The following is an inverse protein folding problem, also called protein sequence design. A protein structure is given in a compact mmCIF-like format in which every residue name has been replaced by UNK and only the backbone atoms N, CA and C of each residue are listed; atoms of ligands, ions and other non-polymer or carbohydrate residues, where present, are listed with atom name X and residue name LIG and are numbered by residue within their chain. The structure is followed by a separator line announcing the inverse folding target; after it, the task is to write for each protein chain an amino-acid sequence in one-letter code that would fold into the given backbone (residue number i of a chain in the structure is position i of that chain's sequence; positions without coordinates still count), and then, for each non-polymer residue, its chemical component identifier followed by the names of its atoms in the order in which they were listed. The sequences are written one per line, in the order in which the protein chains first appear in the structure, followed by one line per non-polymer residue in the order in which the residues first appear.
data_IF_890843980832
#
_entry.id   IF_890843980832
#
_cell.length_a   1.000
_cell.length_b   1.000
_cell.length_c   1.000
_cell.angle_alpha   90.00
_cell.angle_beta   90.00
_cell.angle_gamma   90.00
#
_symmetry.space_group_name_H-M   'P 1'
#
loop_
_entity.id
_entity.type
_entity.pdbx_description
1 polymer ?
#
# COMPACT_ATOMS: atom_id res chain seq x y z
N UNK A 1 -3.52 -20.04 5.80
CA UNK A 1 -4.69 -20.67 5.85
C UNK A 1 -5.72 -19.71 6.93
N UNK A 2 -5.44 -18.66 6.93
CA UNK A 2 -6.23 -17.47 7.30
C UNK A 2 -6.80 -16.35 6.17
N UNK A 3 -6.20 -16.10 4.74
CA UNK A 3 -7.16 -15.64 3.90
C UNK A 3 -8.26 -15.95 3.19
N UNK A 4 -8.32 -17.04 3.13
CA UNK A 4 -9.67 -17.73 2.42
C UNK A 4 -10.96 -17.76 3.01
N UNK A 5 -11.11 -17.07 4.56
CA UNK A 5 -12.31 -16.72 5.26
C UNK A 5 -12.66 -15.54 5.32
N UNK A 6 -11.56 -14.19 4.94
CA UNK A 6 -11.88 -12.89 4.41
C UNK A 6 -12.17 -12.89 3.34
N UNK A 7 -11.85 -13.48 2.21
CA UNK A 7 -12.44 -13.08 0.95
C UNK A 7 -14.34 -13.95 0.51
N UNK A 8 -14.71 -13.77 1.68
CA UNK A 8 -16.20 -14.30 1.36
C UNK A 8 -16.77 -12.49 1.25
N UNK A 9 -16.65 -11.88 2.26
CA UNK A 9 -17.33 -10.59 2.39
C UNK A 9 -16.95 -9.96 1.21
N UNK A 10 -15.27 -9.59 0.91
CA UNK A 10 -14.77 -8.70 0.31
C UNK A 10 -15.69 -8.77 -1.50
N UNK A 11 -15.97 -9.43 -1.71
CA UNK A 11 -16.62 -9.86 -2.86
C UNK A 11 -17.49 -9.15 -3.60
N UNK A 12 -17.98 -8.00 -2.71
CA UNK A 12 -19.01 -7.46 -2.87
C UNK A 12 -18.64 -5.75 -2.86
N UNK A 13 -17.45 -6.01 -2.64
CA UNK A 13 -17.13 -4.16 -2.49
C UNK A 13 -15.70 -3.68 -3.08
N UNK A 14 -15.93 -2.82 -4.23
CA UNK A 14 -14.72 -2.27 -4.83
C UNK A 14 -13.24 -2.19 -3.89
N UNK A 15 -12.13 -2.81 -3.61
CA UNK A 15 -10.96 -2.88 -3.20
C UNK A 15 -9.97 -2.59 -3.91
N UNK A 16 -8.82 -2.25 -3.26
CA UNK A 16 -7.41 -2.10 -3.74
C UNK A 16 -6.88 -3.43 -3.35
N UNK A 17 -5.85 -4.55 -4.37
CA UNK A 17 -5.28 -5.45 -3.37
C UNK A 17 -3.84 -5.10 -3.54
N UNK A 18 -3.20 -5.02 -2.87
CA UNK A 18 -1.53 -4.52 -2.81
C UNK A 18 -1.02 -5.51 -3.19
N UNK A 19 0.13 -5.92 -4.28
CA UNK A 19 0.69 -6.76 -4.85
C UNK A 19 1.70 -7.67 -3.31
N UNK A 20 1.09 -8.04 -3.11
CA UNK A 20 1.15 -9.20 -1.84
C UNK A 20 1.16 -10.85 -2.67
N UNK A 21 0.16 -10.55 -3.74
CA UNK A 21 -0.02 -12.39 -4.69
C UNK A 21 1.68 -12.08 -5.88
N UNK A 22 2.36 -13.20 -5.40
CA UNK A 22 3.08 -13.97 -6.94
C UNK A 22 2.29 -14.18 -7.55
N UNK A 23 2.38 -13.02 -9.02
CA UNK A 23 1.42 -14.32 -9.87
C UNK A 23 2.62 -15.62 -10.44
N UNK A 24 1.48 -16.52 -10.81
CA UNK A 24 2.19 -17.85 -11.69
C UNK A 24 2.98 -17.13 -12.17
N UNK A 25 4.29 -17.72 -13.02
CA UNK A 25 5.34 -17.10 -13.68
C UNK A 25 4.85 -17.30 -15.04
N UNK A 26 4.89 -16.02 -16.12
CA UNK A 26 4.49 -16.44 -17.33
C UNK A 26 4.95 -17.18 -18.21
N UNK A 27 4.29 -18.07 -18.51
CA UNK A 27 4.65 -18.80 -19.45
C UNK A 27 3.75 -18.52 -21.12
N UNK A 28 4.36 -18.43 -22.08
CA UNK A 28 4.19 -17.67 -23.44
C UNK A 28 3.75 -18.87 -23.90
N UNK A 29 3.63 -19.97 -23.60
CA UNK A 29 3.45 -21.61 -24.35
C UNK A 29 1.64 -21.81 -23.77
N UNK A 30 1.66 -20.98 -22.66
CA UNK A 30 -0.01 -21.12 -22.53
C UNK A 30 -0.80 -20.09 -22.56
N UNK A 31 -0.65 -18.97 -23.20
CA UNK A 31 -1.59 -18.16 -23.66
C UNK A 31 -2.58 -18.46 -24.27
N UNK A 32 -2.28 -19.14 -25.26
CA UNK A 32 -3.92 -19.60 -26.24
C UNK A 32 -4.61 -19.93 -25.67
N UNK A 33 -3.90 -21.00 -24.80
CA UNK A 33 -5.36 -21.88 -23.83
C UNK A 33 -5.59 -21.24 -22.94
N UNK A 34 -5.12 -19.90 -22.01
CA UNK A 34 -5.66 -18.99 -21.20
C UNK A 34 -6.37 -18.24 -21.82
N UNK A 35 -6.22 -17.45 -23.40
CA UNK A 35 -7.29 -16.92 -23.75
C UNK A 35 -8.93 -18.06 -23.94
N UNK A 36 -8.63 -19.31 -24.46
CA UNK A 36 -9.50 -19.70 -24.33
C UNK A 36 -9.99 -19.99 -23.19
N UNK A 37 -9.73 -20.09 -21.98
CA UNK A 37 -10.28 -20.07 -20.96
C UNK A 37 -10.87 -18.75 -20.16
N UNK A 38 -10.10 -17.75 -20.18
CA UNK A 38 -10.85 -16.61 -20.31
C UNK A 38 -12.25 -16.21 -20.93
N UNK A 39 -11.91 -16.27 -21.85
CA UNK A 39 -13.64 -16.66 -22.43
C UNK A 39 -14.41 -17.22 -22.12
N UNK A 40 -14.32 -18.69 -21.81
CA UNK A 40 -15.43 -19.32 -21.27
C UNK A 40 -15.35 -18.31 -19.45
N UNK A 41 -14.76 -17.76 -18.87
CA UNK A 41 -14.73 -16.89 -17.45
C UNK A 41 -15.89 -15.77 -18.30
N UNK A 42 -15.89 -16.10 -18.92
CA UNK A 42 -16.14 -14.54 -19.72
C UNK A 42 -17.47 -14.69 -19.96
N UNK A 43 -18.26 -15.86 -20.37
CA UNK A 43 -19.82 -16.38 -20.57
C UNK A 43 -20.16 -16.98 -19.30
N UNK A 44 -19.34 -17.33 -17.85
CA UNK A 44 -19.83 -17.56 -16.74
C UNK A 44 -20.44 -16.64 -15.69
N UNK A 45 -19.14 -15.79 -15.74
CA UNK A 45 -18.68 -14.74 -14.56
C UNK A 45 -17.92 -13.55 -14.77
N UNK A 46 -17.67 -13.36 -15.93
CA UNK A 46 -16.78 -11.93 -16.45
C UNK A 46 -17.67 -10.24 -17.03
N UNK A 47 -18.52 -11.22 -17.83
CA UNK A 47 -19.39 -10.44 -18.18
C UNK A 47 -19.27 -9.82 -19.29
N UNK A 48 -18.48 -8.48 -19.65
CA UNK A 48 -17.53 -7.87 -20.20
C UNK A 48 -16.31 -7.74 -20.16
N UNK A 49 -15.39 -8.24 -20.83
CA UNK A 49 -13.87 -7.06 -20.73
C UNK A 49 -13.69 -6.04 -21.65
N UNK A 50 -13.19 -4.98 -20.96
CA UNK A 50 -12.35 -4.02 -21.96
C UNK A 50 -11.39 -3.11 -21.29
N UNK A 51 -11.46 -2.31 -22.29
CA UNK A 51 -9.79 -1.48 -21.88
C UNK A 51 -9.86 -0.49 -20.92
N UNK A 52 -9.07 0.37 -20.61
CA UNK A 52 -9.09 1.55 -19.92
C UNK A 52 -10.02 2.87 -20.19
N UNK A 53 -10.03 2.95 -21.24
CA UNK A 53 -10.38 3.90 -22.37
C UNK A 53 -11.98 3.57 -22.72
N UNK A 54 -12.56 2.16 -22.17
CA UNK A 54 -13.97 2.11 -22.05
C UNK A 54 -14.19 1.24 -23.35
N UNK A 55 -13.52 0.93 -24.01
CA UNK A 55 -13.48 0.04 -25.59
C UNK A 55 -14.00 -1.49 -24.96
N UNK A 56 -14.61 -1.76 -25.68
CA UNK A 56 -15.34 -3.91 -25.33
C UNK A 56 -14.44 -4.30 -25.96
N UNK A 57 -13.81 -5.69 -25.38
CA UNK A 57 -12.60 -6.24 -25.57
C UNK A 57 -13.54 -7.63 -26.75
N UNK A 58 -13.92 -7.48 -27.69
CA UNK A 58 -14.53 -9.02 -28.35
C UNK A 58 -13.48 -10.12 -28.68
N UNK A 59 -12.69 -9.57 -29.07
CA UNK A 59 -12.02 -10.50 -29.34
C UNK A 59 -10.31 -10.29 -28.83
N UNK A 60 -10.12 -11.47 -27.85
CA UNK A 60 -8.92 -11.85 -26.99
C UNK A 60 -7.53 -11.40 -27.52
N UNK A 61 -6.99 -11.84 -29.15
CA UNK A 61 -6.05 -11.86 -29.66
C UNK A 61 -5.82 -10.11 -30.24
N UNK A 62 -6.73 -9.12 -29.95
CA UNK A 62 -6.36 -8.10 -29.70
C UNK A 62 -5.50 -7.26 -28.67
N UNK A 63 -5.65 -8.28 -27.74
CA UNK A 63 -4.62 -8.05 -26.54
C UNK A 63 -3.49 -8.52 -26.38
N UNK A 64 -2.70 -7.64 -26.02
CA UNK A 64 -0.94 -8.51 -25.62
C UNK A 64 -1.11 -9.96 -24.61
N UNK A 65 -0.27 -10.57 -25.46
CA UNK A 65 -0.74 -11.85 -24.48
C UNK A 65 -0.19 -11.62 -22.73
N UNK A 66 0.37 -10.59 -22.42
CA UNK A 66 0.41 -10.28 -20.90
C UNK A 66 -0.49 -9.86 -20.02
N UNK A 67 -1.65 -8.85 -21.21
CA UNK A 67 -2.99 -8.77 -20.49
C UNK A 67 -3.40 -9.79 -20.50
N UNK A 68 -3.51 -10.79 -21.09
CA UNK A 68 -4.53 -11.93 -21.22
C UNK A 68 -4.03 -13.05 -20.28
N UNK A 69 -2.35 -13.13 -19.72
CA UNK A 69 -2.38 -13.85 -18.74
C UNK A 69 -2.74 -12.70 -17.21
N UNK A 70 -2.61 -11.42 -17.16
CA UNK A 70 -3.00 -10.91 -15.81
C UNK A 70 -4.51 -10.76 -15.70
N UNK A 71 -5.35 -11.03 -16.97
CA UNK A 71 -6.90 -10.96 -16.81
C UNK A 71 -7.04 -12.38 -16.43
N UNK A 72 -6.39 -13.21 -17.22
CA UNK A 72 -7.17 -14.48 -16.65
C UNK A 72 -6.74 -14.90 -15.27
N UNK A 73 -5.59 -14.45 -14.62
CA UNK A 73 -4.94 -14.94 -13.24
C UNK A 73 -5.58 -14.44 -12.39
N UNK A 74 -5.99 -13.11 -12.57
CA UNK A 74 -7.02 -12.09 -11.71
C UNK A 74 -8.41 -12.97 -11.44
N UNK A 75 -9.03 -13.45 -12.89
CA UNK A 75 -10.15 -13.91 -12.72
C UNK A 75 -10.20 -15.25 -12.05
N UNK A 76 -9.41 -16.07 -12.30
CA UNK A 76 -9.63 -17.55 -11.38
C UNK A 76 -9.45 -17.35 -10.21
N UNK A 77 -8.81 -16.22 -9.79
CA UNK A 77 -8.55 -16.05 -7.99
C UNK A 77 -9.93 -15.42 -7.49
N UNK A 78 -11.17 -15.46 -8.33
CA UNK A 78 -12.35 -14.63 -7.68
C UNK A 78 -11.95 -13.79 -6.73
N UNK A 79 -11.37 -12.76 -7.22
CA UNK A 79 -10.46 -11.41 -7.04
C UNK A 79 -12.02 -10.35 -7.43
N UNK A 80 -13.25 -10.68 -6.98
CA UNK A 80 -14.07 -9.71 -7.28
C UNK A 80 -14.23 -8.51 -6.51
N UNK A 81 -14.20 -7.19 -6.93
CA UNK A 81 -14.37 -5.96 -6.55
C UNK A 81 -12.87 -5.82 -6.54
N UNK A 82 -11.86 -6.61 -6.78
CA UNK A 82 -10.86 -6.12 -6.74
C UNK A 82 -9.92 -5.59 -7.58
N UNK A 83 -9.22 -4.45 -7.17
CA UNK A 83 -7.77 -4.07 -8.15
C UNK A 83 -6.37 -4.09 -7.99
N UNK A 84 -5.80 -4.78 -9.32
CA UNK A 84 -4.65 -5.47 -9.44
C UNK A 84 -3.84 -4.18 -10.12
N UNK A 85 -2.13 -4.64 -9.35
CA UNK A 85 -1.37 -3.72 -10.11
C UNK A 85 0.39 -4.42 -10.74
N UNK A 86 0.04 -4.87 -11.85
CA UNK A 86 0.25 -6.56 -12.21
C UNK A 86 1.95 -6.25 -13.17
N UNK A 87 3.35 -6.45 -12.73
CA UNK A 87 4.12 -6.73 -13.66
C UNK A 87 4.25 -8.36 -14.30
N UNK A 88 4.43 -7.80 -15.79
CA UNK A 88 3.88 -9.17 -16.30
C UNK A 88 5.66 -8.96 -17.62
N UNK A 89 6.37 -9.46 -17.17
CA UNK A 89 7.42 -9.54 -18.45
C UNK A 89 7.80 -8.31 -18.46
N UNK A 90 7.89 -7.21 -17.29
CA UNK A 90 8.27 -5.97 -17.27
C UNK A 90 7.58 -4.57 -17.75
N UNK A 91 5.99 -5.60 -17.89
CA UNK A 91 5.12 -4.41 -18.97
C UNK A 91 3.89 -4.13 -17.42
N UNK A 92 3.66 -3.08 -17.34
CA UNK A 92 2.79 -2.66 -16.38
C UNK A 92 1.64 -3.10 -16.68
N UNK A 93 0.53 -3.96 -16.00
CA UNK A 93 -0.82 -4.51 -16.26
C UNK A 93 -1.76 -4.00 -14.68
N UNK A 94 -2.32 -3.40 -15.19
CA UNK A 94 -3.65 -3.14 -13.98
C UNK A 94 -4.78 -3.74 -14.75
N UNK A 95 -5.43 -4.68 -14.02
CA UNK A 95 -6.58 -5.58 -14.21
C UNK A 95 -7.65 -5.37 -12.70
N UNK A 96 -8.44 -4.62 -13.03
CA UNK A 96 -9.72 -4.16 -12.50
C UNK A 96 -11.06 -5.51 -12.56
N UNK A 97 -11.32 -5.79 -11.81
CA UNK A 97 -12.29 -6.69 -11.38
C UNK A 97 -13.54 -6.35 -10.58
N UNK A 98 -14.52 -5.69 -11.25
CA UNK A 98 -15.68 -4.80 -10.52
C UNK A 98 -16.65 -5.88 -9.87
N UNK A 99 -17.37 -5.42 -9.25
CA UNK A 99 -18.66 -6.13 -7.95
C UNK A 99 -19.39 -6.45 -9.34
N UNK A 100 -19.90 -5.80 -10.60
CA UNK A 100 -21.03 -6.21 -11.53
C UNK A 100 -20.63 -7.21 -12.63
N UNK A 101 -19.38 -7.40 -12.36
CA UNK A 101 -18.46 -8.40 -13.38
C UNK A 101 -17.67 -8.24 -14.22
N UNK A 102 -17.70 -6.97 -14.37
CA UNK A 102 -16.93 -6.49 -15.54
C UNK A 102 -15.94 -6.49 -15.01
N UNK A 103 -14.33 -6.87 -16.19
CA UNK A 103 -13.04 -6.80 -16.06
C UNK A 103 -12.29 -5.69 -17.11
N UNK A 104 -12.07 -4.75 -16.14
CA UNK A 104 -11.00 -3.67 -16.91
C UNK A 104 -9.80 -4.20 -17.10
N UNK A 105 -8.97 -3.87 -18.06
CA UNK A 105 -7.63 -3.36 -18.38
C UNK A 105 -6.99 -2.64 -18.74
N UNK A 106 -6.15 -2.21 -18.05
CA UNK A 106 -4.66 -1.21 -18.23
C UNK A 106 -3.48 -1.72 -18.73
N UNK A 107 -3.24 -1.26 -19.56
CA UNK A 107 -1.60 -1.60 -19.66
C UNK A 107 -0.68 -0.68 -20.25
N UNK A 108 0.92 -0.23 -20.60
CA UNK A 108 1.53 0.71 -21.21
C UNK A 108 3.04 -0.22 -21.60
N UNK A 109 3.42 0.66 -22.39
CA UNK A 109 5.02 0.22 -22.49
C UNK A 109 5.41 0.98 -21.77
N UNK A 110 5.63 1.70 -20.74
CA UNK A 110 6.33 2.31 -19.63
C UNK A 110 7.09 1.32 -18.85
N UNK A 111 8.04 1.58 -18.41
CA UNK A 111 9.10 0.79 -17.44
C UNK A 111 9.08 1.34 -16.52
N UNK A 112 8.89 0.72 -15.20
CA UNK A 112 8.76 1.00 -13.91
C UNK A 112 10.22 1.62 -13.66
N UNK A 113 9.93 2.86 -12.99
CA UNK A 113 10.88 4.08 -12.69
C UNK A 113 12.49 3.45 -12.25
N UNK A 114 13.02 3.90 -12.72
CA UNK A 114 14.77 3.28 -12.47
C UNK A 114 15.32 4.19 -11.53
N UNK A 115 15.55 3.91 -9.95
CA UNK A 115 16.60 4.65 -9.32
C UNK A 115 17.49 5.58 -10.00
N UNK A 116 17.56 6.57 -9.04
CA UNK A 116 18.27 7.26 -9.79
C UNK A 116 19.85 7.14 -8.73
N UNK A 117 21.19 7.38 -9.45
CA UNK A 117 22.20 7.01 -9.18
C UNK A 117 22.19 7.82 -8.07
N UNK A 118 23.10 7.51 -6.91
CA UNK A 118 23.86 8.58 -6.21
C UNK A 118 23.35 9.21 -4.70
N UNK A 119 21.80 8.54 -4.48
CA UNK A 119 20.93 8.62 -2.91
C UNK A 119 21.47 7.56 -1.82
N UNK A 120 21.98 8.59 -1.12
CA UNK A 120 23.04 8.30 0.32
C UNK A 120 22.08 8.08 1.50
N UNK A 121 22.08 7.41 2.20
CA UNK A 121 21.83 7.51 3.60
C UNK A 121 21.72 8.51 4.29
N UNK A 122 23.06 9.25 4.48
CA UNK A 122 23.40 11.11 4.78
C UNK A 122 22.91 11.72 3.88
N UNK A 123 22.90 11.68 2.51
CA UNK A 123 21.59 12.15 1.75
C UNK A 123 20.89 12.82 1.94
N UNK A 124 19.84 11.12 2.25
CA UNK A 124 18.10 10.92 2.90
C UNK A 124 17.90 12.04 4.14
N UNK A 125 18.72 12.17 5.14
CA UNK A 125 18.94 12.32 6.65
C UNK A 125 18.76 14.20 6.42
N UNK A 126 19.61 14.82 5.52
CA UNK A 126 20.10 15.78 4.78
C UNK A 126 18.55 16.68 4.45
N UNK A 127 17.78 15.93 2.99
CA UNK A 127 17.32 16.51 2.96
C UNK A 127 15.54 15.70 3.17
N UNK A 128 15.60 15.10 4.31
CA UNK A 128 14.08 14.82 4.83
C UNK A 128 14.34 15.42 6.44
N UNK A 129 15.10 15.26 6.59
CA UNK A 129 15.05 15.22 8.42
C UNK A 129 15.08 14.24 9.32
N UNK A 130 14.83 12.86 8.20
CA UNK A 130 15.19 11.85 9.44
C UNK A 130 15.78 11.60 9.86
N UNK A 131 15.16 10.67 11.42
CA UNK A 131 16.54 10.35 12.62
C UNK A 131 17.29 9.66 11.58
N UNK A 132 17.60 8.91 10.77
CA UNK A 132 18.48 8.07 10.58
C UNK A 132 18.39 6.77 9.51
N UNK A 133 19.19 6.90 8.78
CA UNK A 133 18.83 5.42 8.10
C UNK A 133 20.45 4.56 7.99
N UNK A 134 19.78 2.82 9.03
CA UNK A 134 20.45 2.31 9.04
C UNK A 134 20.31 0.87 8.77
N UNK A 135 21.12 0.41 8.85
CA UNK A 135 21.70 -1.27 8.26
C UNK A 135 21.20 -1.69 9.60
N UNK A 136 20.41 -2.98 9.92
CA UNK A 136 20.04 -3.71 10.57
C UNK A 136 21.09 -5.08 10.56
N UNK A 137 20.28 -6.07 10.27
CA UNK A 137 20.67 -7.38 10.15
C UNK A 137 20.48 -7.69 8.56
N UNK A 138 20.36 -6.14 7.91
CA UNK A 138 20.46 -6.50 6.24
C UNK A 138 21.01 -4.72 6.31
N UNK A 139 21.91 -5.15 5.22
CA UNK A 139 22.08 -3.97 4.16
C UNK A 139 21.38 -3.22 3.52
N UNK A 140 21.38 -1.77 3.60
CA UNK A 140 20.69 -0.82 2.19
C UNK A 140 20.89 -0.94 0.82
N UNK A 141 20.66 -1.45 0.18
CA UNK A 141 20.87 -1.65 -1.76
C UNK A 141 20.87 -0.43 -1.68
N UNK A 142 21.23 -0.01 -2.56
CA UNK A 142 21.22 1.37 -3.43
C UNK A 142 19.92 1.74 -4.34
N UNK A 143 19.52 0.87 -4.60
CA UNK A 143 17.61 0.56 -5.38
C UNK A 143 16.45 1.02 -4.15
N UNK A 144 17.24 0.39 -3.14
CA UNK A 144 16.47 0.46 -2.00
C UNK A 144 16.60 1.65 -1.28
N UNK A 145 17.28 2.61 -1.25
CA UNK A 145 17.50 3.78 -0.78
C UNK A 145 17.25 4.73 -1.60
N UNK A 146 16.70 4.27 -3.13
CA UNK A 146 16.37 5.35 -4.51
C UNK A 146 14.59 4.89 -3.93
N UNK A 147 13.91 3.76 -3.82
CA UNK A 147 13.07 3.34 -3.19
C UNK A 147 12.19 4.14 -1.98
N UNK A 148 13.26 4.47 -0.96
CA UNK A 148 13.03 5.35 0.41
C UNK A 148 12.72 6.60 -0.31
N UNK A 149 14.05 7.12 -0.58
CA UNK A 149 14.14 8.67 -1.67
C UNK A 149 12.68 8.81 -2.38
N UNK A 150 12.22 8.17 -3.04
CA UNK A 150 10.94 8.52 -3.86
C UNK A 150 9.29 8.20 -3.04
N UNK A 151 9.29 7.58 -1.90
CA UNK A 151 8.84 7.07 -0.86
C UNK A 151 8.63 8.88 -0.59
N UNK A 152 9.72 8.95 0.20
CA UNK A 152 9.68 10.55 1.23
C UNK A 152 9.15 11.55 0.33
N UNK A 153 9.33 11.78 -1.20
CA UNK A 153 9.82 12.95 -1.91
C UNK A 153 8.43 12.91 -2.29
N UNK A 154 7.21 12.13 -1.91
CA UNK A 154 5.97 12.43 -2.09
C UNK A 154 5.31 12.82 -1.15
N UNK A 155 5.59 12.79 0.09
CA UNK A 155 5.41 13.51 1.15
C UNK A 155 4.72 15.21 0.71
N UNK A 156 3.68 15.86 1.23
CA UNK A 156 3.54 17.62 1.80
C UNK A 156 4.55 17.91 2.53
N UNK A 157 4.61 18.74 2.33
CA UNK A 157 5.54 19.55 3.75
C UNK A 157 4.85 19.96 4.92
N UNK A 158 2.92 19.56 5.05
CA UNK A 158 2.24 19.27 5.98
C UNK A 158 2.41 18.28 6.66
N UNK A 159 3.04 16.79 5.76
CA UNK A 159 3.22 15.50 6.12
C UNK A 159 4.72 15.23 6.61
N UNK A 160 5.77 15.70 6.22
CA UNK A 160 7.14 15.57 6.79
C UNK A 160 7.48 15.23 8.10
N UNK A 161 6.76 16.23 8.43
CA UNK A 161 7.24 16.53 10.03
C UNK A 161 6.90 15.03 10.45
N UNK A 162 5.81 14.12 10.53
CA UNK A 162 5.38 13.05 10.92
C UNK A 162 6.87 12.03 10.23
N UNK A 163 7.70 12.09 9.75
CA UNK A 163 9.07 11.44 9.88
C UNK A 163 9.89 11.83 10.22
N UNK A 164 10.14 13.06 10.55
CA UNK A 164 11.15 13.94 11.53
C UNK A 164 11.57 13.39 12.43
N UNK A 165 13.20 12.82 12.13
CA UNK A 165 13.72 12.14 13.29
C UNK A 165 13.15 10.70 13.56
N UNK A 166 12.56 10.09 12.82
CA UNK A 166 11.91 8.62 12.48
C UNK A 166 13.13 7.78 11.68
N UNK A 167 13.77 7.12 12.52
CA UNK A 167 14.56 5.83 11.78
C UNK A 167 14.32 4.84 10.95
N UNK A 168 14.48 5.05 9.83
CA UNK A 168 14.32 4.11 8.99
C UNK A 168 15.32 2.72 8.52
N UNK A 169 15.67 1.29 9.17
CA UNK A 169 15.80 0.35 9.33
C UNK A 169 15.75 -0.84 8.48
N UNK A 170 16.91 -1.28 8.33
CA UNK A 170 16.50 -2.46 6.99
C UNK A 170 16.80 -4.07 7.75
N UNK A 171 16.36 -4.65 7.72
CA UNK A 171 16.08 -5.93 8.22
C UNK A 171 15.83 -6.88 7.15
N UNK A 172 16.09 -8.13 7.34
CA UNK A 172 15.73 -9.18 6.05
C UNK A 172 14.26 -9.40 6.25
N UNK A 173 14.17 -10.07 7.56
CA UNK A 173 12.90 -10.60 8.51
C UNK A 173 11.81 -9.97 9.27
N UNK A 174 10.94 -9.50 9.42
CA UNK A 174 10.15 -9.31 10.39
C UNK A 174 10.01 -10.14 11.56
N UNK A 175 10.28 -10.10 12.42
CA UNK A 175 9.94 -10.55 13.47
C UNK A 175 8.92 -10.86 14.40
N UNK A 176 7.79 -10.39 13.43
CA UNK A 176 6.15 -10.70 13.59
C UNK A 176 5.55 -11.08 13.05
N UNK A 177 6.47 -11.53 11.81
CA UNK A 177 5.72 -13.07 10.81
C UNK A 177 6.72 -13.01 9.23
N UNK A 178 6.35 -13.70 8.98
CA UNK A 178 7.61 -14.01 7.61
C UNK A 178 7.09 -13.39 6.36
N UNK A 179 6.05 -12.19 6.81
CA UNK A 179 5.20 -11.62 5.34
C UNK A 179 4.82 -10.61 5.70
N UNK A 180 5.43 -9.67 6.68
CA UNK A 180 5.48 -8.25 7.00
C UNK A 180 6.01 -7.49 5.97
N UNK A 181 5.96 -6.33 5.01
CA UNK A 181 6.47 -5.62 4.27
C UNK A 181 7.36 -4.80 4.78
N UNK A 182 7.00 -3.85 5.89
CA UNK A 182 7.37 -3.35 6.57
C UNK A 182 6.44 -2.99 7.49
N UNK A 183 7.15 -2.33 9.50
CA UNK A 183 6.47 -1.77 10.81
C UNK A 183 7.11 -0.65 11.14
N UNK A 184 6.24 -0.09 11.35
CA UNK A 184 6.22 0.86 12.12
C UNK A 184 6.34 0.97 13.73
N UNK A 185 7.72 1.06 14.52
CA UNK A 185 7.59 1.01 15.83
C UNK A 185 7.21 2.27 16.93
N UNK A 186 6.19 2.86 17.35
CA UNK A 186 5.86 3.90 17.79
C UNK A 186 6.74 4.36 19.27
N UNK A 187 7.29 3.12 19.97
CA UNK A 187 7.10 2.97 21.37
C UNK A 187 9.20 2.50 21.55
N UNK A 188 9.63 2.59 20.54
CA UNK A 188 11.42 2.92 20.15
C UNK A 188 11.45 4.53 20.37
N UNK A 189 12.69 5.04 20.85
CA UNK A 189 13.37 5.97 20.80
C UNK A 189 14.82 6.34 20.13
N UNK A 190 14.68 7.12 18.61
CA UNK A 190 13.52 7.66 18.54
C UNK A 190 12.66 6.53 17.68
N UNK A 191 11.49 7.13 17.35
CA UNK A 191 10.50 5.78 16.82
C UNK A 191 11.06 5.30 15.69
N UNK A 192 11.02 4.03 14.91
CA UNK A 192 11.58 3.21 14.04
C UNK A 192 10.47 2.95 13.11
N UNK A 193 10.67 3.09 11.75
CA UNK A 193 10.24 1.83 10.65
C UNK A 193 11.32 1.27 10.12
N UNK A 194 10.53 -0.11 9.89
CA UNK A 194 12.16 -1.29 9.98
C UNK A 194 11.07 -1.87 8.51
N UNK A 195 12.29 -1.99 7.37
CA UNK A 195 11.73 -2.67 6.31
C UNK A 195 12.41 -3.73 6.13
N UNK A 196 11.41 -4.72 4.98
CA UNK A 196 11.66 -5.93 4.74
C UNK A 196 12.24 -6.17 3.42
N UNK A 197 13.00 -7.92 3.32
CA UNK A 197 13.29 -8.23 2.07
C UNK A 197 11.88 -8.08 1.40
N UNK A 198 10.89 -8.63 1.64
CA UNK A 198 9.56 -9.17 1.12
C UNK A 198 8.88 -7.58 0.62
N UNK A 199 9.09 -6.64 1.10
CA UNK A 199 8.85 -4.98 0.23
C UNK A 199 9.32 -5.14 -0.91
N UNK A 200 10.76 -5.19 -1.24
CA UNK A 200 11.51 -5.33 -2.39
C UNK A 200 10.78 -6.75 -3.57
N UNK A 201 11.16 -7.67 -2.67
CA UNK A 201 10.76 -9.55 -3.69
C UNK A 201 9.37 -8.41 -4.39
N UNK A 202 8.78 -8.12 -3.59
CA UNK A 202 7.63 -7.85 -4.73
C UNK A 202 7.49 -7.13 -5.87
N UNK A 203 8.64 -6.57 -6.15
CA UNK A 203 8.60 -5.36 -7.05
C UNK A 203 9.47 -5.95 -8.17
N UNK A 204 9.21 -7.25 -8.39
CA UNK A 204 9.99 -8.39 -9.61
C UNK A 204 8.30 -8.78 -10.14
N UNK A 205 7.03 -8.81 -9.84
CA UNK A 205 5.96 -8.86 -9.64
C UNK A 205 4.95 -8.23 -10.06
N UNK A 206 5.34 -6.76 -9.44
CA UNK A 206 4.21 -6.14 -9.29
C UNK A 206 4.73 -4.30 -9.17
N UNK A 207 3.83 -3.66 -9.64
CA UNK A 207 3.87 -2.16 -9.08
C UNK A 207 2.60 -1.10 -8.59
N UNK A 208 3.06 0.04 -8.15
CA UNK A 208 2.00 0.87 -7.95
C UNK A 208 1.91 2.11 -8.49
N UNK A 209 0.51 2.53 -8.49
CA UNK A 209 0.44 4.02 -9.64
C UNK A 209 0.32 3.09 -10.88
N UNK A 210 -0.31 4.60 -12.06
CA UNK A 210 -1.26 4.60 -12.93
C UNK A 210 -0.25 3.43 -13.85
N UNK A 211 -0.58 2.94 -14.53
CA UNK A 211 0.33 1.67 -16.01
C UNK A 211 1.14 2.77 -16.60
N UNK A 212 0.68 4.44 -16.61
CA UNK A 212 1.79 4.96 -17.95
C UNK A 212 2.67 5.55 -16.77
N UNK A 213 2.97 5.50 -15.50
CA UNK A 213 3.48 6.31 -14.60
C UNK A 213 3.85 5.14 -13.78
N UNK A 214 4.64 3.56 -13.42
CA UNK A 214 4.32 2.53 -12.82
C UNK A 214 5.43 2.78 -11.50
N UNK A 215 5.10 2.77 -10.54
CA UNK A 215 6.09 2.95 -9.04
C UNK A 215 6.66 1.36 -8.52
N UNK A 216 7.72 1.35 -8.07
CA UNK A 216 8.44 0.11 -7.05
C UNK A 216 7.11 -0.09 -5.79
N UNK A 217 7.00 -1.72 -5.99
CA UNK A 217 5.39 -1.66 -4.63
C UNK A 217 6.27 -1.14 -3.00
N UNK A 218 7.69 -1.34 -3.60
CA UNK A 218 8.06 -0.73 -2.01
C UNK A 218 8.10 0.44 -1.34
N UNK A 219 7.29 1.14 -2.62
CA UNK A 219 7.16 2.86 -2.45
C UNK A 219 5.61 2.59 -1.61
N UNK A 220 4.61 1.92 -2.00
CA UNK A 220 3.65 2.55 -1.36
C UNK A 220 3.73 1.19 0.24
N UNK A 221 4.31 0.52 0.18
CA UNK A 221 5.11 -0.32 1.54
C UNK A 221 5.12 0.52 2.89
N UNK A 222 6.47 1.60 2.12
CA UNK A 222 7.08 2.43 2.48
C UNK A 222 5.84 3.72 3.08
N UNK A 223 5.27 3.91 2.20
CA UNK A 223 4.17 5.30 2.31
C UNK A 223 3.15 4.80 3.49
N UNK A 224 2.93 3.50 3.23
CA UNK A 224 1.84 2.61 4.52
C UNK A 224 2.33 2.75 6.24
N UNK A 225 3.60 2.53 6.22
CA UNK A 225 4.17 2.76 7.23
C UNK A 225 4.38 4.85 7.66
N UNK A 226 4.47 5.44 6.98
CA UNK A 226 4.18 6.84 7.28
C UNK A 226 3.43 7.09 7.46
N UNK A 227 1.74 6.44 6.71
CA UNK A 227 0.71 6.94 7.10
C UNK A 227 0.41 6.20 8.67
N UNK A 228 0.89 4.98 9.39
CA UNK A 228 1.03 4.65 10.74
C UNK A 228 1.52 5.46 11.70
N UNK A 229 2.81 6.32 10.85
CA UNK A 229 3.29 7.28 11.91
C UNK A 229 2.64 8.71 12.42
N UNK A 230 1.99 9.05 11.41
CA UNK A 230 1.02 10.12 10.76
C UNK A 230 -0.43 9.93 11.68
N UNK A 231 -0.99 8.80 11.99
CA UNK A 231 -2.54 8.46 12.46
C UNK A 231 -1.67 8.46 14.02
N UNK A 232 -0.14 8.29 14.42
CA UNK A 232 -0.08 8.35 16.08
C UNK A 232 0.69 9.00 16.55
N UNK A 233 1.15 10.32 15.56
CA UNK A 233 1.48 11.90 16.58
C UNK A 233 1.27 12.06 17.41
N UNK A 234 -0.15 11.85 18.07
CA UNK A 234 -1.23 12.55 19.43
C UNK A 234 -0.73 11.27 20.29
N UNK A 235 -0.55 10.33 19.97
CA UNK A 235 -0.08 8.50 20.13
C UNK A 235 0.92 8.71 21.25
N UNK A 236 2.10 8.98 20.16
CA UNK A 236 3.46 9.55 20.68
C UNK A 236 3.67 10.58 21.56
N UNK A 237 2.99 11.23 21.24
CA UNK A 237 3.36 12.88 22.44
C UNK A 237 2.76 12.22 23.36
N UNK A 238 1.86 11.35 23.64
CA UNK A 238 1.13 10.94 25.15
C UNK A 238 1.90 9.97 25.66
N UNK A 239 2.44 9.19 24.44
CA UNK A 239 3.75 7.80 25.79
C UNK A 239 4.61 8.67 25.40
N UNK A 240 5.29 9.45 24.91
CA UNK A 240 6.34 10.34 25.79
C UNK A 240 6.45 11.16 27.33
N UNK A 241 5.15 11.78 27.17
CA UNK A 241 4.47 12.29 28.60
C UNK A 241 4.66 10.88 29.55
N UNK A 242 3.85 9.91 29.22
CA UNK A 242 3.74 8.93 29.85
C UNK A 242 5.22 8.51 30.40
N UNK A 243 5.93 8.18 29.65
CA UNK A 243 7.47 7.86 29.70
C UNK A 243 8.39 8.66 30.47
N UNK A 244 8.51 9.83 30.53
CA UNK A 244 8.41 11.42 31.68
C UNK A 244 7.94 11.22 32.82
N UNK A 245 6.53 11.09 32.71
CA UNK A 245 6.11 10.89 34.28
C UNK A 245 6.48 9.86 35.41
N UNK A 246 6.82 8.57 34.40
CA UNK A 246 7.43 7.28 35.24
C UNK A 246 8.40 7.46 35.65
N UNK A 247 9.56 8.30 35.06
CA UNK A 247 11.08 8.43 35.55
C UNK A 247 10.48 9.42 37.09
N UNK A 248 10.38 10.80 36.21
CA UNK A 248 10.30 11.65 37.66
C UNK A 248 8.55 12.53 37.83
N UNK A 249 7.51 12.10 37.74
CA UNK A 249 6.15 12.12 38.32
C UNK A 249 5.85 11.14 39.75
N UNK A 250 4.81 11.92 40.18
CA UNK A 250 4.60 11.44 41.55
C UNK A 250 3.82 10.08 40.66
N UNK A 251 2.82 9.56 41.96
CA UNK A 251 1.75 8.48 41.35
C UNK A 251 0.52 8.29 40.73
N UNK A 252 -0.48 9.81 41.07
CA UNK A 252 -0.88 10.32 40.24
C UNK A 252 -0.90 11.03 39.07
N UNK A 253 0.00 12.17 38.68
CA UNK A 253 0.90 12.22 37.24
C UNK A 253 0.97 11.13 36.37
N UNK A 254 1.70 10.07 36.99
CA UNK A 254 2.26 8.83 36.24
C UNK A 254 0.27 7.98 35.74
N UNK A 255 -0.20 8.29 36.76
CA UNK A 255 -1.64 7.55 36.26
C UNK A 255 -2.53 8.22 35.19
N UNK A 256 -1.79 9.39 35.01
CA UNK A 256 -2.89 10.43 34.61
C UNK A 256 -2.48 10.22 33.14
N UNK A 257 -0.92 10.49 33.07
CA UNK A 257 -0.23 10.77 31.90
C UNK A 257 -0.25 9.15 30.66
N UNK A 258 -0.16 7.82 31.92
CA UNK A 258 -0.69 7.22 31.11
C UNK A 258 -1.92 6.42 30.46
N UNK A 259 -2.74 6.63 31.21
CA UNK A 259 -4.74 6.74 30.76
C UNK A 259 -4.45 7.55 29.35
N UNK A 260 -3.95 8.47 29.77
CA UNK A 260 -3.81 9.22 28.36
C UNK A 260 -3.53 8.64 27.37
N UNK A 261 -2.24 8.22 27.09
CA UNK A 261 -1.59 7.31 26.03
C UNK A 261 -2.31 6.48 25.68
N UNK A 262 -3.13 5.65 26.82
CA UNK A 262 -3.87 4.29 26.20
C UNK A 262 -5.07 4.75 25.78
N UNK A 263 -5.66 5.85 26.36
CA UNK A 263 -7.05 6.47 25.10
C UNK A 263 -6.65 6.11 23.99
N UNK A 264 -6.09 7.38 23.62
CA UNK A 264 -5.30 8.13 21.98
C UNK A 264 -4.31 6.55 21.15
N UNK A 265 -3.94 6.26 21.31
CA UNK A 265 -3.20 4.91 21.05
C UNK A 265 -4.65 4.00 20.64
N UNK A 266 -5.80 3.80 20.92
CA UNK A 266 -6.84 3.06 20.43
C UNK A 266 -7.39 3.49 19.49
N UNK A 267 -7.84 4.98 19.70
CA UNK A 267 -8.49 5.99 18.90
C UNK A 267 -8.08 7.26 18.88
N UNK A 268 -7.26 7.23 18.13
CA UNK A 268 -6.56 9.11 18.17
C UNK A 268 -7.75 9.77 17.28
N UNK A 269 -7.60 11.13 17.34
CA UNK A 269 -8.23 12.60 16.80
C UNK A 269 -8.37 11.77 14.99
N UNK A 270 -7.28 11.45 14.40
CA UNK A 270 -6.91 11.35 13.01
C UNK A 270 -7.72 9.96 12.93
N UNK A 271 -7.77 8.92 13.48
CA UNK A 271 -8.34 7.57 13.46
C UNK A 271 -9.62 7.93 13.38
N UNK A 272 -10.04 8.62 14.38
CA UNK A 272 -11.56 9.08 14.40
C UNK A 272 -12.01 9.47 13.49
N UNK A 273 -11.47 10.42 13.07
CA UNK A 273 -11.90 11.41 11.97
C UNK A 273 -11.88 10.68 10.86
N UNK A 274 -10.88 9.48 10.36
CA UNK A 274 -10.93 8.62 9.15
C UNK A 274 -12.31 7.63 9.46
N UNK A 275 -12.60 7.30 10.49
CA UNK A 275 -13.50 6.18 10.74
C UNK A 275 -14.90 6.78 10.85
N UNK A 276 -14.81 8.15 11.17
CA UNK A 276 -16.38 9.09 10.87
C UNK A 276 -16.65 9.39 9.09
N UNK A 277 -15.28 9.78 8.38
CA UNK A 277 -15.57 9.56 7.35
C UNK A 277 -15.67 8.41 6.48
N UNK A 278 -15.32 7.20 6.92
CA UNK A 278 -15.67 5.97 6.09
C UNK A 278 -17.41 5.61 6.39
N UNK A 279 -18.26 6.04 7.46
CA UNK A 279 -19.28 5.97 7.81
C UNK A 279 -19.40 4.08 8.09
N UNK A 280 -18.95 3.50 8.58
CA UNK A 280 -18.77 2.22 8.30
C UNK A 280 -18.10 1.33 7.15
N UNK A 281 -18.22 1.93 5.75
CA UNK A 281 -18.06 1.53 4.58
C UNK A 281 -16.67 0.76 4.97
N UNK A 282 -15.95 -0.51 3.97
CA UNK A 282 -14.77 -0.84 4.25
C UNK A 282 -13.53 0.06 4.03
N UNK A 283 -12.69 0.17 4.38
CA UNK A 283 -11.12 0.21 3.99
C UNK A 283 -10.84 -0.53 2.08
N UNK A 284 -9.69 0.71 1.70
CA UNK A 284 -9.44 0.72 0.16
C UNK A 284 -8.93 -0.71 0.26
N UNK A 285 -8.16 -1.63 1.13
CA UNK A 285 -8.03 -2.89 0.96
C UNK A 285 -8.47 -3.98 1.53
N UNK A 286 -8.65 -5.10 0.99
CA UNK A 286 -8.80 -6.51 2.18
C UNK A 286 -8.03 -6.38 3.20
N UNK A 287 -7.31 -5.61 3.68
CA UNK A 287 -6.19 -5.77 4.87
C UNK A 287 -7.15 -4.75 6.07
N UNK A 288 -7.14 -3.38 5.53
CA UNK A 288 -7.40 -2.15 6.08
C UNK A 288 -9.12 -2.25 6.43
N UNK A 289 -10.25 -3.09 5.63
CA UNK A 289 -11.58 -3.74 6.13
C UNK A 289 -11.71 -3.40 7.35
N UNK A 290 -11.07 -3.92 8.34
CA UNK A 290 -11.72 -4.07 9.56
C UNK A 290 -10.76 -3.23 10.65
N UNK A 291 -9.67 -2.77 10.43
CA UNK A 291 -8.77 -1.82 11.31
C UNK A 291 -8.53 -0.66 10.77
N UNK A 292 -9.33 0.16 11.32
CA UNK A 292 -9.39 1.66 11.25
C UNK A 292 -7.63 2.33 10.71
N UNK A 293 -6.74 1.94 11.72
CA UNK A 293 -5.87 2.38 11.52
C UNK A 293 -4.68 1.61 10.15
N UNK A 294 -5.10 0.38 9.74
CA UNK A 294 -4.67 -0.34 8.25
C UNK A 294 -5.16 0.72 6.98
N UNK A 295 -6.41 0.68 7.29
CA UNK A 295 -7.36 1.33 6.73
C UNK A 295 -6.73 2.85 6.13
N UNK A 296 -6.15 3.37 7.07
CA UNK A 296 -6.06 4.88 6.92
C UNK A 296 -4.36 5.00 6.28
N UNK A 297 -3.94 3.85 6.94
CA UNK A 297 -2.39 3.83 6.22
C UNK A 297 -2.32 3.46 4.67
N UNK A 298 -3.17 2.55 4.46
CA UNK A 298 -3.14 2.19 3.27
C UNK A 298 -3.99 3.28 2.56
N UNK A 299 -5.79 3.99 2.73
CA UNK A 299 -5.69 4.91 1.77
C UNK A 299 -4.40 6.20 1.61
N UNK A 300 -3.73 6.61 2.74
CA UNK A 300 -2.69 7.20 2.87
C UNK A 300 -1.67 6.50 1.35
N UNK A 301 -1.32 5.81 1.72
CA UNK A 301 -0.50 5.78 1.00
C UNK A 301 -0.87 5.32 -0.53
N UNK A 302 -2.20 4.85 -0.95
CA UNK A 302 -2.98 5.33 -2.60
C UNK A 302 -2.91 6.57 -2.68
N UNK A 303 -3.50 7.22 -1.70
CA UNK A 303 -3.43 8.95 -2.43
C UNK A 303 -2.49 9.46 -2.73
N UNK A 304 -1.25 9.30 -2.28
CA UNK A 304 -0.12 9.31 -3.23
C UNK A 304 0.21 8.91 -4.82
N UNK A 305 0.06 7.57 -4.68
CA UNK A 305 1.20 6.48 -5.24
C UNK A 305 -0.31 6.71 -6.91
N UNK A 306 -1.51 6.51 -6.14
CA UNK A 306 -2.56 6.18 -7.31
C UNK A 306 -3.66 6.57 -6.55
N UNK A 307 -4.42 8.22 -6.73
CA UNK A 307 -5.68 8.60 -5.92
C UNK A 307 -7.02 8.25 -6.98
N UNK A 308 -6.73 7.76 -8.28
CA UNK A 308 -7.91 7.33 -8.88
C UNK A 308 -8.29 5.82 -8.13
N UNK A 309 -7.55 5.62 -8.01
CA UNK A 309 -7.57 3.96 -7.34
C UNK A 309 -8.04 3.97 -6.27
N UNK A 310 -7.54 5.08 -5.53
CA UNK A 310 -8.07 4.97 -3.91
C UNK A 310 -9.60 5.54 -4.17
N UNK A 311 -10.01 6.23 -5.08
CA UNK A 311 -11.45 6.60 -5.56
C UNK A 311 -12.05 5.48 -5.87
N UNK A 312 -11.91 4.54 -6.49
CA UNK A 312 -12.43 3.59 -7.27
C UNK A 312 -12.85 3.06 -6.33
N UNK A 313 -12.02 2.18 -5.25
CA UNK A 313 -12.19 1.63 -4.12
C UNK A 313 -13.02 2.32 -2.71
N UNK A 314 -12.69 3.52 -2.53
CA UNK A 314 -13.51 4.65 -1.66
C UNK A 314 -14.01 5.38 -1.91
N UNK A 315 -14.86 5.59 -2.45
CA UNK A 315 -15.25 7.06 -2.87
C UNK A 315 -15.30 8.12 -2.16
N UNK A 316 -15.11 9.32 -2.48
CA UNK A 316 -14.26 10.69 -2.15
C UNK A 316 -13.28 10.73 -1.10
N UNK A 317 -12.25 9.68 -0.54
CA UNK A 317 -10.86 8.95 -0.19
C UNK A 317 -10.00 9.73 -0.12
N UNK A 318 -9.50 10.20 -1.38
CA UNK A 318 -8.67 10.85 -2.43
C UNK A 318 -8.77 12.41 -1.86
N UNK A 319 -9.99 13.22 -2.15
CA UNK A 319 -10.04 14.47 -1.52
C UNK A 319 -10.07 14.41 0.40
N UNK A 320 -9.98 13.30 1.41
CA UNK A 320 -9.10 13.30 2.25
C UNK A 320 -8.20 13.64 2.78
N UNK A 321 -6.59 13.24 1.65
CA UNK A 321 -5.93 13.66 1.86
C UNK A 321 -5.45 14.91 0.95
N UNK A 322 -6.53 15.47 0.04
CA UNK A 322 -5.84 16.54 -0.20
C UNK A 322 -5.42 17.91 0.73
N UNK A 323 -4.19 18.63 0.62
CA UNK A 323 -4.09 19.57 1.42
C UNK A 323 -4.95 20.56 1.48
N UNK A 324 -5.27 21.01 -0.52
CA UNK A 324 -6.09 22.12 -0.72
C UNK A 324 -7.77 21.92 -0.06
N UNK A 325 -7.95 20.57 0.23
CA UNK A 325 -9.07 20.76 1.33
C UNK A 325 -9.03 20.86 2.67
N UNK A 326 -9.01 22.04 3.10
CA UNK A 326 -8.78 22.70 4.38
C UNK A 326 -10.16 21.77 5.24
N UNK A 327 -10.04 21.08 6.27
CA UNK A 327 -10.95 20.73 7.32
C UNK A 327 -11.07 21.60 8.75
#
# INVERSE_FOLDING_TARGET
MILLLAGCALRHHPHYEPVAFALAPYDPTLVDGMATQLDQLRDRSIGSIRTADGALVDDLDTLPPQVVWAAWSTALRWARGAELDLLVQQMPVTVWWSVDRDLTVAWSDARVWRAPTGVTSEWLVDTYGIGGVFDGDRRWGAAELATLDLALSLLTEDELPAVQGVRFVRDALSTRGVRELAWYDPTDEPPQISIFDAAFDIEADGFVGPVDAPLPSGVASILHEIGHALADLEARDAWLRCGAARVGGDREERRSACRAYSQVRRRGPTIDAWQAFRDGRPGPSSFGFRNPHESYAEAFALAHVDPDALERALDGASSWFDPSDTR
#
